data_IF_740339453941
#
_entry.id   IF_740339453941
#
_cell.length_a   1.000
_cell.length_b   1.000
_cell.length_c   1.000
_cell.angle_alpha   90.00
_cell.angle_beta   90.00
_cell.angle_gamma   90.00
#
_symmetry.space_group_name_H-M   'P 1'
#
loop_
_entity.id
_entity.type
_entity.pdbx_description
1 polymer ?
#
# COMPACT_ATOMS: atom_id res chain seq x y z
N UNK A 1 39.28 53.35 -53.04
CA UNK A 1 39.70 52.17 -51.92
C UNK A 1 38.98 52.42 -50.56
N UNK A 2 37.29 52.27 -50.29
CA UNK A 2 36.55 52.38 -49.40
C UNK A 2 35.41 51.72 -49.58
N UNK A 3 35.31 50.55 -50.43
CA UNK A 3 34.87 49.59 -51.14
C UNK A 3 35.37 48.10 -50.28
N UNK A 4 36.54 48.24 -50.55
CA UNK A 4 37.22 47.06 -49.87
C UNK A 4 37.46 46.81 -48.09
N UNK A 5 37.42 48.03 -47.16
CA UNK A 5 37.36 47.90 -46.01
C UNK A 5 35.62 47.75 -45.75
N UNK A 6 34.77 47.42 -46.07
CA UNK A 6 32.92 47.02 -46.01
C UNK A 6 33.09 45.43 -46.13
N UNK A 7 34.00 44.90 -47.20
CA UNK A 7 34.04 43.50 -47.25
C UNK A 7 34.60 42.39 -46.37
N UNK A 8 35.74 43.36 -46.13
CA UNK A 8 36.64 42.82 -44.39
C UNK A 8 35.73 43.18 -43.25
N UNK A 9 35.07 43.55 -42.82
CA UNK A 9 33.96 44.11 -42.02
C UNK A 9 32.87 42.62 -42.09
N UNK A 10 32.20 42.79 -43.18
CA UNK A 10 31.18 41.65 -43.74
C UNK A 10 31.92 40.14 -43.00
N UNK A 11 33.20 39.72 -43.28
CA UNK A 11 33.52 37.98 -43.19
C UNK A 11 34.25 38.12 -41.98
N UNK A 12 34.70 38.95 -41.35
CA UNK A 12 34.58 38.94 -39.81
C UNK A 12 33.37 38.80 -38.39
N UNK A 13 32.36 39.42 -39.37
CA UNK A 13 31.05 39.43 -38.61
C UNK A 13 30.15 37.78 -38.45
N UNK A 14 30.57 37.03 -39.70
CA UNK A 14 29.73 35.52 -39.81
C UNK A 14 30.76 34.53 -39.10
N UNK A 15 31.58 34.60 -38.40
CA UNK A 15 32.75 33.44 -38.12
C UNK A 15 32.22 34.16 -36.32
N UNK A 16 31.75 34.89 -35.82
CA UNK A 16 31.46 35.06 -34.33
C UNK A 16 30.06 34.67 -34.02
N UNK A 17 29.47 34.01 -34.98
CA UNK A 17 28.34 33.14 -34.24
C UNK A 17 28.44 31.77 -34.21
N UNK A 18 29.56 31.20 -34.05
CA UNK A 18 29.85 29.59 -33.45
C UNK A 18 29.45 29.79 -32.03
N UNK A 19 28.26 29.95 -31.51
CA UNK A 19 28.10 29.73 -29.90
C UNK A 19 28.14 28.22 -29.99
N UNK A 20 29.13 28.39 -28.63
CA UNK A 20 29.22 27.52 -27.72
C UNK A 20 27.78 26.16 -27.83
N UNK A 21 27.18 25.60 -27.83
CA UNK A 21 26.65 24.57 -27.41
C UNK A 21 26.75 24.08 -26.03
N UNK A 22 26.01 25.35 -24.58
CA UNK A 22 26.52 24.65 -23.40
C UNK A 22 25.57 23.78 -23.03
N UNK A 23 27.01 22.52 -23.03
CA UNK A 23 26.45 21.01 -22.45
C UNK A 23 25.36 21.67 -21.32
N UNK A 24 24.39 21.48 -20.90
CA UNK A 24 23.74 21.58 -19.48
C UNK A 24 23.67 19.78 -19.18
N UNK A 25 24.71 20.11 -18.33
CA UNK A 25 24.91 19.00 -17.44
C UNK A 25 23.56 19.17 -16.49
N UNK A 26 23.35 17.88 -16.62
CA UNK A 26 21.44 17.26 -15.96
C UNK A 26 20.17 17.42 -16.55
N UNK A 27 20.18 16.77 -17.59
CA UNK A 27 18.56 16.50 -18.16
C UNK A 27 19.15 14.82 -17.62
N UNK A 28 18.22 14.47 -16.85
CA UNK A 28 17.98 13.51 -16.39
C UNK A 28 17.25 13.08 -17.85
N UNK A 29 17.60 12.54 -18.65
CA UNK A 29 16.41 12.51 -19.75
C UNK A 29 15.59 11.09 -18.87
N UNK A 30 14.43 11.30 -19.28
CA UNK A 30 13.20 10.66 -18.98
C UNK A 30 13.30 10.08 -19.92
N UNK A 31 13.97 8.77 -19.40
CA UNK A 31 14.04 6.94 -20.48
C UNK A 31 12.33 7.09 -20.90
N UNK A 32 12.45 7.00 -22.17
CA UNK A 32 11.25 6.83 -22.50
C UNK A 32 10.23 5.52 -22.54
N UNK A 33 9.36 5.18 -22.29
CA UNK A 33 8.29 3.78 -22.16
C UNK A 33 8.39 3.29 -23.34
N UNK A 34 9.36 1.60 -23.72
CA UNK A 34 8.85 0.81 -24.70
C UNK A 34 7.44 0.33 -24.88
N UNK A 35 6.53 1.05 -26.38
CA UNK A 35 5.65 0.96 -26.35
C UNK A 35 5.78 -0.66 -27.16
N UNK A 36 6.90 -1.15 -27.62
CA UNK A 36 6.90 -2.60 -28.42
C UNK A 36 7.00 -3.59 -27.36
N UNK A 37 8.16 -3.12 -26.61
CA UNK A 37 7.76 -4.19 -25.34
C UNK A 37 6.84 -4.20 -25.00
N UNK A 38 5.96 -3.53 -23.93
CA UNK A 38 4.50 -3.48 -23.52
C UNK A 38 3.49 -4.19 -24.29
N UNK A 39 3.85 -4.06 -25.83
CA UNK A 39 2.80 -4.45 -26.78
C UNK A 39 2.97 -6.26 -26.75
N UNK A 40 3.70 -6.73 -26.80
CA UNK A 40 4.67 -7.90 -26.55
C UNK A 40 4.06 -8.68 -25.09
N UNK A 41 4.10 -7.79 -24.12
CA UNK A 41 3.67 -8.28 -22.72
C UNK A 41 2.08 -8.24 -22.75
N UNK A 42 1.46 -7.74 -23.96
CA UNK A 42 -0.19 -8.29 -23.76
C UNK A 42 -0.43 -9.81 -23.58
N UNK A 43 -1.38 -10.19 -23.06
CA UNK A 43 -2.00 -11.54 -22.82
C UNK A 43 -1.84 -12.10 -21.71
N UNK A 44 -2.60 -13.21 -21.11
CA UNK A 44 -2.56 -14.11 -20.40
C UNK A 44 -0.79 -15.06 -20.28
N UNK A 45 -0.46 -14.94 -19.22
CA UNK A 45 1.25 -15.04 -18.77
C UNK A 45 0.86 -16.81 -17.49
N UNK A 46 1.70 -17.78 -17.63
CA UNK A 46 1.81 -19.09 -17.16
C UNK A 46 3.32 -19.32 -16.70
N UNK A 47 3.22 -19.74 -15.26
CA UNK A 47 4.81 -20.19 -14.97
C UNK A 47 4.98 -20.96 -15.66
N UNK A 48 6.07 -21.26 -16.35
CA UNK A 48 6.45 -22.37 -17.20
C UNK A 48 6.41 -23.79 -16.76
N UNK A 49 6.89 -23.99 -15.38
CA UNK A 49 7.26 -25.36 -14.97
C UNK A 49 5.87 -25.96 -14.34
N UNK A 50 4.95 -25.13 -13.49
CA UNK A 50 3.73 -25.23 -12.87
C UNK A 50 2.44 -25.71 -13.69
N UNK A 51 2.52 -24.97 -15.19
CA UNK A 51 1.42 -24.42 -15.91
C UNK A 51 0.51 -23.43 -15.35
N UNK A 52 0.58 -23.23 -13.81
CA UNK A 52 -0.62 -22.20 -13.36
C UNK A 52 -0.71 -20.88 -14.01
N UNK A 53 -1.72 -19.90 -13.76
CA UNK A 53 -1.75 -18.75 -14.35
C UNK A 53 -1.25 -17.57 -13.51
N UNK A 54 -0.10 -16.94 -13.77
CA UNK A 54 0.56 -15.96 -12.86
C UNK A 54 -0.35 -14.71 -13.20
N UNK A 55 -0.64 -13.58 -13.64
CA UNK A 55 -1.05 -12.43 -14.37
C UNK A 55 -1.48 -12.90 -15.95
N UNK A 56 -1.93 -11.61 -16.22
CA UNK A 56 -3.17 -10.62 -17.60
C UNK A 56 -2.39 -9.51 -17.58
N UNK A 57 -1.53 -9.14 -18.76
CA UNK A 57 -1.36 -7.68 -18.69
C UNK A 57 -2.40 -7.38 -19.73
N UNK A 58 -3.24 -6.21 -19.70
CA UNK A 58 -3.91 -5.64 -20.89
C UNK A 58 -4.10 -4.33 -21.03
N UNK A 59 -3.67 -3.44 -21.87
CA UNK A 59 -3.43 -2.09 -21.77
C UNK A 59 -2.03 -1.73 -21.25
N UNK A 60 -2.28 -1.14 -20.34
CA UNK A 60 -1.49 -0.52 -19.57
C UNK A 60 -1.83 -1.15 -17.56
N UNK A 61 -2.17 -1.61 -17.64
CA UNK A 61 -2.69 -2.98 -16.17
C UNK A 61 -2.26 -4.22 -16.38
N UNK A 62 -1.98 -4.51 -15.31
CA UNK A 62 -1.53 -6.31 -14.71
C UNK A 62 -2.50 -6.69 -14.04
N UNK A 63 -2.73 -7.56 -14.14
CA UNK A 63 -3.89 -7.91 -13.30
C UNK A 63 -3.54 -9.43 -12.83
N UNK A 64 -3.56 -9.75 -11.59
CA UNK A 64 -2.79 -11.19 -10.95
C UNK A 64 -4.14 -11.70 -10.78
N UNK A 65 -3.82 -13.85 -11.15
CA UNK A 65 -4.65 -14.68 -10.91
C UNK A 65 -4.99 -15.05 -9.40
N UNK A 66 -4.17 -14.55 -8.89
CA UNK A 66 -4.74 -14.33 -7.23
C UNK A 66 -6.15 -13.63 -6.72
N UNK A 67 -7.16 -13.81 -5.80
CA UNK A 67 -8.12 -12.89 -5.20
C UNK A 67 -7.66 -11.80 -4.36
N UNK A 68 -6.53 -11.58 -4.09
CA UNK A 68 -6.46 -10.44 -3.05
C UNK A 68 -5.45 -9.37 -3.70
N UNK A 69 -4.49 -9.48 -4.93
CA UNK A 69 -4.33 -8.49 -5.50
C UNK A 69 -4.71 -7.15 -6.15
N UNK A 70 -4.55 -6.75 -5.87
CA UNK A 70 -5.44 -4.99 -6.59
C UNK A 70 -4.33 -5.39 -8.29
N UNK A 71 -5.18 -5.28 -9.18
CA UNK A 71 -4.79 -4.79 -10.50
C UNK A 71 -3.67 -3.14 -10.49
N UNK A 72 -2.82 -3.42 -10.71
CA UNK A 72 -1.68 -2.42 -11.09
C UNK A 72 -1.02 -1.74 -12.24
N UNK A 73 -1.06 -0.75 -12.30
CA UNK A 73 0.02 -0.03 -13.55
C UNK A 73 1.00 -0.62 -13.84
N UNK A 74 1.57 -1.30 -15.01
CA UNK A 74 2.77 -1.67 -15.65
C UNK A 74 3.40 -0.68 -16.59
N UNK A 75 4.62 -0.61 -16.36
CA UNK A 75 6.05 0.39 -17.25
C UNK A 75 6.97 -1.04 -18.18
N UNK A 76 7.48 -0.84 -19.16
CA UNK A 76 8.83 -1.49 -19.83
C UNK A 76 9.71 0.13 -19.84
N UNK A 77 11.07 0.10 -19.57
CA UNK A 77 11.97 1.21 -19.68
C UNK A 77 13.01 0.23 -19.80
N UNK A 78 14.02 0.46 -20.53
CA UNK A 78 15.37 -0.29 -20.71
C UNK A 78 15.42 -1.47 -20.27
N UNK A 79 14.77 -2.59 -20.69
CA UNK A 79 14.78 -3.95 -20.33
C UNK A 79 14.20 -4.33 -18.90
N UNK A 80 13.40 -3.37 -18.47
CA UNK A 80 12.98 -3.35 -16.91
C UNK A 80 11.45 -3.30 -17.22
N UNK A 81 10.81 -4.29 -16.54
CA UNK A 81 9.28 -4.01 -16.01
C UNK A 81 9.05 -3.48 -14.64
N UNK A 82 8.46 -2.92 -14.81
CA UNK A 82 8.02 -1.86 -13.54
C UNK A 82 6.46 -1.82 -13.39
N UNK A 83 6.07 -2.27 -12.17
CA UNK A 83 4.55 -3.18 -11.58
C UNK A 83 4.51 -1.73 -10.34
N UNK A 84 3.39 -0.93 -10.41
CA UNK A 84 2.94 -0.40 -9.21
C UNK A 84 3.41 0.77 -9.46
N UNK A 85 3.37 1.78 -8.13
CA UNK A 85 3.72 2.92 -8.22
C UNK A 85 5.60 3.57 -7.30
N UNK A 86 5.79 2.27 -7.11
CA UNK A 86 6.88 2.11 -5.92
C UNK A 86 8.04 1.42 -6.48
N UNK A 87 8.62 2.30 -8.15
CA UNK A 87 9.67 1.80 -8.54
C UNK A 87 10.28 0.63 -8.28
N UNK A 88 9.41 -0.34 -8.00
CA UNK A 88 10.69 -2.05 -8.04
C UNK A 88 10.69 -2.34 -9.65
N UNK A 89 11.60 -2.88 -9.82
CA UNK A 89 12.47 -3.04 -10.94
C UNK A 89 12.37 -4.84 -11.08
N UNK A 90 12.07 -5.03 -11.80
CA UNK A 90 11.95 -6.60 -12.46
C UNK A 90 12.57 -6.44 -13.86
N UNK A 91 14.36 -6.58 -13.75
CA UNK A 91 15.18 -6.72 -15.19
C UNK A 91 14.51 -7.99 -15.60
N UNK A 92 13.99 -7.61 -17.41
CA UNK A 92 13.55 -8.18 -18.28
C UNK A 92 15.06 -9.41 -18.55
N UNK A 93 14.96 -10.52 -18.55
CA UNK A 93 16.09 -11.59 -18.87
C UNK A 93 15.56 -12.03 -20.45
N UNK A 94 14.67 -12.58 -20.72
CA UNK A 94 14.23 -12.64 -22.27
C UNK A 94 12.81 -12.21 -22.50
N UNK A 95 12.89 -11.60 -23.70
CA UNK A 95 11.51 -11.04 -23.82
C UNK A 95 11.17 -11.44 -25.47
N UNK A 96 10.57 -12.16 -25.63
CA UNK A 96 9.89 -12.70 -26.86
C UNK A 96 8.22 -12.61 -27.20
N UNK A 97 7.81 -13.20 -28.07
CA UNK A 97 5.84 -13.25 -28.12
C UNK A 97 5.34 -14.09 -27.58
N UNK A 98 6.12 -15.28 -27.06
CA UNK A 98 5.63 -16.19 -26.32
C UNK A 98 6.25 -16.59 -24.54
N UNK A 99 7.79 -15.83 -24.59
CA UNK A 99 8.39 -15.94 -23.09
C UNK A 99 8.72 -14.69 -23.07
N UNK A 100 8.96 -14.30 -21.49
CA UNK A 100 8.85 -13.75 -20.80
C UNK A 100 9.69 -13.96 -19.57
N UNK A 101 11.04 -14.09 -19.36
CA UNK A 101 11.52 -14.26 -18.15
C UNK A 101 12.43 -13.25 -17.69
N UNK A 102 12.27 -12.74 -16.43
CA UNK A 102 12.77 -11.46 -15.49
C UNK A 102 13.23 -12.12 -14.15
N UNK A 103 13.90 -11.07 -13.55
CA UNK A 103 14.28 -11.83 -12.08
C UNK A 103 13.15 -10.72 -11.39
N UNK A 104 12.83 -11.48 -10.40
CA UNK A 104 11.78 -11.05 -9.26
C UNK A 104 12.77 -10.23 -7.88
N UNK A 105 12.26 -9.87 -7.03
CA UNK A 105 12.57 -9.01 -6.39
C UNK A 105 14.00 -9.93 -5.17
N UNK A 106 13.62 -11.33 -4.95
CA UNK A 106 14.43 -11.77 -4.51
C UNK A 106 15.38 -12.39 -5.41
N UNK A 107 16.09 -12.01 -6.60
CA UNK A 107 17.13 -12.03 -7.70
C UNK A 107 16.82 -13.24 -8.22
N UNK A 108 15.69 -13.99 -8.18
CA UNK A 108 15.36 -15.67 -8.99
C UNK A 108 14.60 -15.28 -10.15
N UNK A 109 14.89 -16.02 -11.30
CA UNK A 109 14.75 -15.92 -12.55
C UNK A 109 13.33 -16.48 -12.71
N UNK A 110 12.00 -15.49 -12.71
CA UNK A 110 10.75 -16.30 -13.09
C UNK A 110 10.54 -16.64 -14.75
N UNK A 111 10.58 -17.36 -15.07
CA UNK A 111 10.48 -18.07 -16.25
C UNK A 111 8.83 -18.07 -16.93
N UNK A 112 8.04 -17.36 -17.65
CA UNK A 112 6.76 -17.46 -18.38
C UNK A 112 6.79 -17.31 -19.40
N UNK A 113 5.38 -18.50 -19.79
CA UNK A 113 4.82 -18.39 -21.16
C UNK A 113 3.34 -18.16 -21.34
N UNK A 114 3.53 -17.48 -22.64
CA UNK A 114 2.00 -16.98 -22.87
C UNK A 114 1.35 -17.94 -23.10
N UNK A 115 0.10 -18.25 -22.09
CA UNK A 115 -1.07 -19.12 -22.65
C UNK A 115 -1.73 -18.75 -23.80
N UNK A 116 -2.33 -20.21 -24.67
CA UNK A 116 -2.95 -19.56 -25.85
C UNK A 116 -4.52 -20.37 -25.76
N UNK A 117 -4.51 -21.21 -24.41
CA UNK A 117 -5.65 -21.35 -23.99
C UNK A 117 -6.61 -20.49 -23.39
N UNK A 118 -8.50 -19.49 -24.26
CA UNK A 118 -8.98 -18.78 -23.81
C UNK A 118 -9.66 -18.96 -22.59
N UNK A 119 -9.16 -20.61 -22.27
CA UNK A 119 -9.81 -20.62 -20.90
C UNK A 119 -9.18 -20.32 -19.74
N UNK A 120 -8.01 -19.79 -19.83
CA UNK A 120 -6.94 -19.09 -19.02
C UNK A 120 -7.43 -18.01 -18.54
N UNK A 121 -7.85 -16.40 -19.62
CA UNK A 121 -8.65 -15.65 -18.94
C UNK A 121 -9.86 -15.77 -18.22
N UNK A 122 -10.73 -16.87 -17.78
CA UNK A 122 -11.98 -16.98 -16.69
C UNK A 122 -11.17 -16.75 -15.26
N UNK A 123 -9.89 -17.07 -15.24
CA UNK A 123 -9.52 -16.69 -14.12
C UNK A 123 -9.66 -15.39 -13.59
N UNK A 124 -8.97 -14.57 -14.63
CA UNK A 124 -9.69 -12.92 -14.49
C UNK A 124 -11.55 -12.50 -14.39
N UNK A 125 -12.10 -13.28 -15.25
CA UNK A 125 -13.52 -12.83 -14.72
C UNK A 125 -14.10 -13.46 -13.75
N UNK A 126 -13.82 -13.84 -12.74
CA UNK A 126 -14.52 -14.32 -11.89
C UNK A 126 -14.41 -12.65 -10.29
N UNK A 127 -15.75 -12.14 -10.29
CA UNK A 127 -15.56 -10.84 -9.53
C UNK A 127 -14.77 -10.88 -8.60
N UNK A 128 -13.85 -10.27 -8.38
CA UNK A 128 -12.69 -10.22 -7.21
C UNK A 128 -13.55 -9.68 -6.23
N UNK A 129 -14.61 -10.46 -5.33
CA UNK A 129 -14.32 -10.20 -3.85
C UNK A 129 -12.63 -9.80 -3.27
N UNK A 130 -12.06 -8.99 -3.14
CA UNK A 130 -10.94 -8.56 -2.51
C UNK A 130 -11.33 -9.33 -1.36
N UNK A 131 -10.34 -10.40 -0.96
CA UNK A 131 -10.39 -10.94 0.04
C UNK A 131 -10.67 -10.27 1.61
N UNK A 132 -11.56 -9.64 2.09
CA UNK A 132 -11.49 -8.40 3.51
C UNK A 132 -11.26 -9.69 4.44
N UNK A 133 -9.81 -9.38 4.28
CA UNK A 133 -9.10 -10.25 5.58
C UNK A 133 -9.31 -9.68 6.95
N UNK A 134 -9.77 -8.52 6.87
CA UNK A 134 -10.79 -7.88 8.52
C UNK A 134 -12.17 -8.47 8.34
N UNK A 135 -12.50 -9.03 9.46
CA UNK A 135 -13.65 -9.49 9.86
C UNK A 135 -14.57 -8.19 9.36
N UNK A 136 -15.95 -8.18 8.70
CA UNK A 136 -17.13 -7.50 8.29
C UNK A 136 -18.10 -7.41 9.56
N UNK A 137 -18.09 -8.11 10.67
CA UNK A 137 -19.02 -8.58 11.69
C UNK A 137 -18.77 -7.58 12.71
N UNK A 138 -19.63 -6.54 13.11
CA UNK A 138 -19.51 -6.07 14.58
C UNK A 138 -19.15 -7.23 15.59
N UNK A 139 -17.91 -6.71 16.17
CA UNK A 139 -17.62 -6.92 17.71
C UNK A 139 -18.28 -6.45 18.29
N UNK A 140 -19.14 -6.96 19.52
CA UNK A 140 -19.37 -5.85 20.81
C UNK A 140 -18.50 -7.02 22.34
N UNK A 141 -18.14 -5.95 23.01
CA UNK A 141 -17.73 -6.75 24.36
C UNK A 141 -18.51 -5.38 25.39
N UNK A 142 -19.04 -6.40 26.38
CA UNK A 142 -19.78 -5.64 27.63
C UNK A 142 -18.68 -6.21 29.16
N UNK A 143 -18.23 -5.36 29.27
CA UNK A 143 -17.13 -5.91 30.78
C UNK A 143 -17.67 -5.07 32.13
N UNK A 144 -18.48 -5.63 32.90
CA UNK A 144 -18.54 -5.17 34.36
C UNK A 144 -17.89 -5.43 35.53
N UNK A 145 -17.87 -4.25 35.91
CA UNK A 145 -16.45 -3.64 36.98
C UNK A 145 -16.66 -3.25 38.33
N UNK A 146 -16.18 -3.40 39.20
CA UNK A 146 -16.55 -3.01 40.36
C UNK A 146 -15.45 -2.10 40.93
N UNK A 147 -15.35 -0.88 41.49
CA UNK A 147 -14.65 -0.05 42.20
C UNK A 147 -15.24 1.13 42.72
N UNK A 148 -14.63 1.07 44.08
CA UNK A 148 -15.18 1.97 45.19
C UNK A 148 -16.55 1.82 45.49
N UNK A 149 -17.12 0.45 45.89
CA UNK A 149 -18.27 0.29 45.84
C UNK A 149 -19.47 0.52 44.56
N UNK A 150 -18.95 1.24 43.42
CA UNK A 150 -19.23 1.48 42.12
C UNK A 150 -19.36 0.19 40.99
N UNK A 151 -20.47 -0.01 40.50
CA UNK A 151 -20.51 -0.68 39.47
C UNK A 151 -20.65 -0.12 38.41
N UNK A 152 -19.67 -0.34 37.10
CA UNK A 152 -19.90 0.15 36.24
C UNK A 152 -19.61 -0.60 34.67
N UNK A 153 -20.34 -0.61 33.93
CA UNK A 153 -20.21 -1.31 32.88
C UNK A 153 -19.14 -0.28 31.33
N UNK A 154 -18.90 -1.00 30.67
CA UNK A 154 -17.85 -1.01 30.04
C UNK A 154 -18.02 -1.36 28.78
N UNK A 155 -18.71 -1.33 27.20
CA UNK A 155 -18.89 -1.64 26.41
C UNK A 155 -18.05 -1.17 25.42
N UNK A 156 -17.55 -2.00 24.55
CA UNK A 156 -16.66 -1.60 23.76
C UNK A 156 -17.06 -2.44 22.22
N UNK A 157 -17.38 -1.45 21.14
CA UNK A 157 -18.00 -1.79 19.56
C UNK A 157 -17.21 -1.78 18.63
N UNK A 158 -16.47 -3.08 18.45
CA UNK A 158 -15.62 -2.64 16.76
C UNK A 158 -16.24 -2.49 15.53
N UNK A 159 -16.54 -2.33 15.20
CA UNK A 159 -17.67 -1.52 13.79
C UNK A 159 -16.16 -1.43 12.55
N UNK A 160 -16.58 -2.33 11.42
CA UNK A 160 -16.03 -2.12 10.34
C UNK A 160 -16.44 -1.16 9.75
N UNK A 161 -15.02 -0.40 9.00
CA UNK A 161 -15.42 1.08 8.17
C UNK A 161 -15.20 0.76 6.57
N UNK A 162 -15.41 1.70 6.03
CA UNK A 162 -15.13 1.88 4.30
C UNK A 162 -13.92 2.45 4.41
N UNK A 163 -12.90 2.46 5.38
CA UNK A 163 -11.80 3.14 5.16
C UNK A 163 -10.49 2.33 4.32
N UNK A 164 -10.35 2.05 3.50
CA UNK A 164 -9.37 1.46 2.78
C UNK A 164 -8.23 1.59 3.38
N UNK A 165 -7.55 0.90 3.47
CA UNK A 165 -6.00 0.61 3.75
C UNK A 165 -5.39 -0.69 2.96
N UNK A 166 -4.17 0.07 2.46
CA UNK A 166 -3.18 -0.68 1.59
C UNK A 166 -1.68 -1.81 1.91
N UNK A 167 -1.52 -2.62 1.98
CA UNK A 167 -0.60 -3.10 2.29
C UNK A 167 0.17 -3.76 0.89
N UNK A 168 1.44 -3.21 0.84
CA UNK A 168 2.23 -3.95 -0.19
C UNK A 168 2.80 -5.06 0.51
N UNK A 169 2.48 -6.31 -0.38
CA UNK A 169 2.88 -7.97 0.20
C UNK A 169 3.75 -8.64 -1.25
N UNK A 170 5.13 -9.64 -1.49
CA UNK A 170 4.66 -10.28 -2.43
C UNK A 170 4.01 -11.41 -2.64
N UNK A 171 3.42 -11.96 -4.09
CA UNK A 171 2.69 -12.76 -4.17
C UNK A 171 4.16 -14.51 -4.19
N UNK A 172 3.51 -15.30 -4.41
CA UNK A 172 4.06 -17.08 -4.74
C UNK A 172 5.70 -16.61 -5.61
N UNK A 173 5.30 -15.71 -6.80
CA UNK A 173 5.95 -15.43 -7.56
C UNK A 173 7.28 -14.10 -7.39
N UNK A 174 7.05 -14.25 -6.46
CA UNK A 174 7.86 -12.77 -5.98
C UNK A 174 7.98 -11.31 -6.19
N UNK A 175 6.66 -11.21 -6.73
CA UNK A 175 6.19 -10.16 -7.37
C UNK A 175 5.80 -9.28 -6.51
N UNK A 176 5.51 -7.91 -5.85
CA UNK A 176 4.75 -6.90 -5.26
C UNK A 176 3.73 -6.85 -5.99
N UNK A 177 2.71 -6.94 -4.86
CA UNK A 177 1.43 -6.98 -5.05
C UNK A 177 1.10 -5.98 -3.94
N UNK A 178 0.11 -5.10 -3.79
CA UNK A 178 -0.99 -4.67 -3.29
C UNK A 178 -2.30 -4.86 -2.58
N UNK A 179 -2.78 -5.22 -1.82
CA UNK A 179 -3.53 -5.77 -0.79
C UNK A 179 -4.98 -4.72 -0.20
N UNK A 180 -5.76 -4.88 -0.29
CA UNK A 180 -7.00 -4.32 0.54
C UNK A 180 -7.28 -4.41 1.45
N UNK A 181 -7.44 -3.80 2.38
CA UNK A 181 -8.30 -3.99 3.96
C UNK A 181 -8.98 -3.15 4.19
N UNK A 182 -9.35 -3.28 5.45
CA UNK A 182 -10.67 -2.12 5.97
C UNK A 182 -10.45 -1.91 7.17
N UNK A 183 -10.26 -0.42 7.60
CA UNK A 183 -10.29 0.25 8.92
C UNK A 183 -11.25 0.00 9.65
N UNK A 184 -11.06 0.07 11.12
CA UNK A 184 -12.24 -0.10 12.10
C UNK A 184 -12.38 1.06 12.56
N UNK A 185 -13.64 1.79 13.48
CA UNK A 185 -14.03 2.72 14.08
C UNK A 185 -14.46 1.77 15.41
N UNK A 186 -14.07 2.22 16.40
CA UNK A 186 -14.32 1.52 17.67
C UNK A 186 -15.23 2.14 18.66
N UNK A 187 -16.27 1.89 18.85
CA UNK A 187 -16.94 2.85 20.23
C UNK A 187 -16.97 2.30 21.71
N UNK A 188 -16.69 3.07 21.81
CA UNK A 188 -16.02 3.02 23.85
C UNK A 188 -17.12 3.85 24.67
N UNK A 189 -17.83 3.25 25.38
CA UNK A 189 -18.95 3.60 26.63
C UNK A 189 -18.62 2.69 27.82
N UNK A 190 -18.77 3.88 28.57
CA UNK A 190 -18.71 4.03 30.09
C UNK A 190 -19.86 4.16 30.95
N UNK A 191 -20.69 3.36 31.32
CA UNK A 191 -21.92 4.01 32.77
C UNK A 191 -21.55 3.31 33.73
N UNK A 192 -22.22 4.36 34.94
CA UNK A 192 -22.45 3.89 36.27
C UNK A 192 -23.89 3.42 36.32
N UNK A 193 -24.22 2.80 36.56
CA UNK A 193 -25.52 2.63 36.79
C UNK A 193 -26.48 2.98 35.31
N UNK A 194 -27.31 3.96 35.03
CA UNK A 194 -27.84 4.86 34.04
C UNK A 194 -26.92 5.82 33.37
N UNK A 195 -26.22 6.68 34.33
CA UNK A 195 -25.25 7.18 34.22
C UNK A 195 -23.93 7.25 33.12
N UNK A 196 -23.92 8.11 31.81
CA UNK A 196 -22.89 7.97 31.15
C UNK A 196 -21.62 8.93 31.61
N UNK A 197 -20.69 7.78 31.99
CA UNK A 197 -19.59 8.85 32.12
C UNK A 197 -18.54 8.87 31.27
N UNK A 198 -18.62 8.16 30.09
CA UNK A 198 -17.74 8.37 28.90
C UNK A 198 -18.18 7.52 27.88
N UNK A 199 -18.46 8.34 26.24
CA UNK A 199 -18.75 7.90 25.16
C UNK A 199 -18.20 8.12 24.27
N UNK A 200 -17.31 7.89 22.98
CA UNK A 200 -16.64 8.19 21.61
C UNK A 200 -15.77 7.03 20.98
N UNK A 201 -16.27 7.46 20.01
CA UNK A 201 -15.15 6.91 18.81
C UNK A 201 -13.80 6.63 18.73
N UNK A 202 -13.09 6.15 18.66
CA UNK A 202 -11.68 6.16 18.68
C UNK A 202 -11.47 5.10 16.54
N UNK A 203 -10.49 5.92 16.10
CA UNK A 203 -10.15 5.50 14.89
C UNK A 203 -8.01 5.74 15.05
N UNK A 204 -7.64 5.17 14.21
CA UNK A 204 -6.24 5.07 14.24
C UNK A 204 -5.37 6.23 13.95
N UNK A 205 -5.93 7.40 13.73
CA UNK A 205 -5.39 8.23 13.50
C UNK A 205 -5.40 9.20 15.01
N UNK A 206 -6.04 8.61 15.83
CA UNK A 206 -5.75 9.49 17.31
C UNK A 206 -4.10 8.78 17.91
N UNK A 207 -4.02 7.90 17.31
CA UNK A 207 -2.57 7.29 17.66
C UNK A 207 -1.11 7.39 16.65
N UNK A 208 -1.56 8.74 16.25
CA UNK A 208 -0.43 8.98 15.09
C UNK A 208 1.07 9.38 16.04
N UNK A 209 0.98 10.30 17.36
CA UNK A 209 2.00 10.23 17.98
C UNK A 209 2.35 9.21 18.68
N UNK A 210 2.23 7.66 18.43
CA UNK A 210 2.67 6.63 19.02
C UNK A 210 3.16 5.78 18.33
N UNK A 211 2.43 5.88 16.79
CA UNK A 211 3.10 4.81 15.97
C UNK A 211 3.51 5.48 14.73
N UNK A 212 4.92 5.13 13.88
CA UNK A 212 5.10 5.59 13.13
C UNK A 212 4.57 5.58 11.94
N UNK A 213 4.55 6.96 11.45
CA UNK A 213 3.41 7.19 10.33
C UNK A 213 3.90 6.29 8.97
N UNK A 214 4.49 5.48 8.59
CA UNK A 214 4.57 4.67 7.69
C UNK A 214 4.07 3.56 7.94
N UNK A 215 4.08 2.96 9.56
CA UNK A 215 3.45 1.62 9.77
C UNK A 215 2.31 1.95 10.08
N UNK A 216 1.77 3.43 10.29
CA UNK A 216 0.04 3.35 10.80
C UNK A 216 -0.72 3.38 9.51
N UNK A 217 -0.05 4.23 8.40
CA UNK A 217 -1.13 3.97 6.98
C UNK A 217 -0.97 2.40 6.34
N UNK A 218 -0.50 1.53 7.05
CA UNK A 218 -0.70 0.39 6.05
C UNK A 218 -1.38 -0.78 7.61
N UNK A 219 -1.67 0.47 9.07
CA UNK A 219 -2.22 -0.74 9.90
C UNK A 219 -3.59 -0.04 10.01
N UNK A 220 -4.47 -1.59 10.58
CA UNK A 220 -5.84 -1.18 11.11
C UNK A 220 -5.72 -1.09 12.34
N UNK A 221 -6.96 -0.26 13.30
CA UNK A 221 -6.96 -0.08 14.83
C UNK A 221 -7.90 -1.50 14.97
N UNK A 222 -7.55 -2.77 15.69
CA UNK A 222 -7.41 -3.78 15.25
C UNK A 222 -8.58 -3.76 16.46
N UNK A 223 -8.08 -3.47 17.86
CA UNK A 223 -9.20 -3.48 19.16
C UNK A 223 -8.76 -2.61 20.20
N UNK A 224 -10.10 -2.69 21.19
CA UNK A 224 -10.04 -1.92 22.04
C UNK A 224 -10.22 -2.65 23.24
N UNK A 225 -9.23 -3.30 23.98
CA UNK A 225 -9.32 -4.07 25.43
C UNK A 225 -9.45 -3.86 26.96
N UNK A 226 -10.81 -3.83 27.24
CA UNK A 226 -10.44 -3.37 28.64
C UNK A 226 -8.71 -3.98 29.75
N UNK A 227 -8.63 -3.50 29.79
CA UNK A 227 -7.40 -4.01 31.12
C UNK A 227 -7.69 -4.01 32.70
N UNK A 228 -7.63 -2.52 33.24
CA UNK A 228 -8.21 -2.49 34.85
C UNK A 228 -8.88 -1.41 34.79
N UNK A 229 -9.53 -1.11 36.22
CA UNK A 229 -9.63 0.28 36.70
C UNK A 229 -8.92 0.43 37.65
N UNK A 230 -8.52 1.96 38.05
CA UNK A 230 -7.97 2.15 39.41
C UNK A 230 -8.22 3.57 39.75
N UNK A 231 -7.52 4.53 40.82
CA UNK A 231 -7.57 5.50 40.88
C UNK A 231 -7.58 6.56 39.73
N UNK A 232 -6.63 6.57 38.65
CA UNK A 232 -6.69 7.39 37.57
C UNK A 232 -7.29 6.99 36.67
N UNK A 233 -8.36 5.63 36.68
CA UNK A 233 -9.71 5.46 35.83
C UNK A 233 -9.51 4.27 35.31
N UNK A 234 -10.72 4.08 34.17
CA UNK A 234 -10.47 2.80 33.52
C UNK A 234 -9.50 2.98 32.34
N UNK A 235 -8.72 2.05 32.09
CA UNK A 235 -7.52 1.60 31.39
C UNK A 235 -8.06 0.48 30.34
N UNK A 236 -7.84 1.10 29.24
CA UNK A 236 -8.20 0.05 27.95
C UNK A 236 -6.66 -0.03 27.25
N UNK A 237 -6.02 -0.92 26.20
CA UNK A 237 -5.42 -1.35 25.60
C UNK A 237 -5.67 -1.34 24.28
N UNK A 238 -5.58 -0.43 23.12
CA UNK A 238 -5.14 -0.16 21.94
C UNK A 238 -4.80 -0.66 21.07
N UNK A 239 -4.51 -1.82 20.32
CA UNK A 239 -4.22 -2.73 18.88
C UNK A 239 -4.27 -1.86 17.73
N UNK A 240 -3.31 -1.61 17.06
CA UNK A 240 -2.88 -1.31 16.22
C UNK A 240 -1.73 -2.07 15.42
N UNK A 241 -2.37 -2.81 13.83
CA UNK A 241 -1.69 -4.03 13.95
C UNK A 241 -1.95 -3.88 12.36
N UNK A 242 -0.57 -4.36 11.38
CA UNK A 242 -0.71 -4.35 10.13
C UNK A 242 -0.97 -5.67 9.59
N UNK A 243 -2.37 -5.77 8.72
CA UNK A 243 -2.97 -7.01 8.65
C UNK A 243 -2.11 -7.84 8.08
N UNK A 244 -2.39 -9.35 8.09
CA UNK A 244 -1.39 -10.41 8.07
C UNK A 244 0.01 -10.67 8.26
N UNK A 245 0.25 -9.35 9.89
CA UNK A 245 1.45 -9.69 9.97
C UNK A 245 0.90 -9.85 11.37
N UNK A 246 2.45 -10.61 12.27
CA UNK A 246 2.50 -9.95 13.69
C UNK A 246 2.74 -9.56 14.21
N UNK A 247 3.46 -8.21 13.66
CA UNK A 247 4.08 -6.88 14.29
C UNK A 247 2.16 -6.33 14.50
N UNK A 248 2.17 -5.56 15.65
CA UNK A 248 1.84 -4.92 16.52
C UNK A 248 2.18 -3.83 17.56
N UNK A 249 1.46 -2.66 16.91
CA UNK A 249 1.51 -1.42 18.03
C UNK A 249 0.85 -1.29 19.49
N UNK A 250 0.75 -1.20 20.58
CA UNK A 250 -0.27 -0.97 21.61
C UNK A 250 0.07 0.43 22.18
N UNK A 251 -1.18 0.82 22.87
CA UNK A 251 -1.28 2.36 23.29
C UNK A 251 -2.21 2.03 24.19
N UNK A 252 -1.78 2.51 25.23
CA UNK A 252 -2.62 2.80 27.13
C UNK A 252 -3.56 4.01 26.48
N UNK A 253 -5.14 3.82 26.67
CA UNK A 253 -6.19 4.51 26.47
C UNK A 253 -6.51 4.48 28.14
N UNK A 254 -6.39 5.77 28.57
CA UNK A 254 -7.04 5.86 30.17
C UNK A 254 -8.52 6.80 30.02
N UNK A 255 -9.26 5.94 30.46
CA UNK A 255 -10.55 7.40 30.81
C UNK A 255 -10.69 7.66 32.38
N UNK A 256 -10.40 8.88 32.70
CA UNK A 256 -10.47 9.14 34.49
C UNK A 256 -11.76 8.85 34.52
N UNK A 257 -12.43 9.04 35.77
CA UNK A 257 -14.00 8.57 37.10
C UNK A 257 -14.57 9.53 36.29
N UNK A 258 -14.29 11.04 36.19
CA UNK A 258 -14.75 12.63 35.36
C UNK A 258 -14.68 12.00 34.17
N UNK A 259 -14.66 11.22 33.15
CA UNK A 259 -14.67 10.89 31.88
C UNK A 259 -13.79 11.75 30.88
N UNK A 260 -12.79 12.01 31.50
CA UNK A 260 -11.61 12.89 30.79
C UNK A 260 -10.84 12.12 30.12
N UNK A 261 -10.38 11.48 29.10
CA UNK A 261 -9.89 11.12 28.18
C UNK A 261 -8.36 11.32 27.74
N UNK A 262 -7.16 10.15 27.99
CA UNK A 262 -5.94 10.85 27.32
C UNK A 262 -5.56 9.11 26.87
N UNK A 263 -4.77 9.33 25.79
CA UNK A 263 -3.44 7.86 25.25
C UNK A 263 -2.04 8.40 25.95
N UNK A 264 -1.63 6.95 26.27
CA UNK A 264 -0.32 6.75 26.57
C UNK A 264 0.53 5.93 25.68
N UNK A 265 1.57 6.36 25.43
CA UNK A 265 2.71 5.06 25.16
C UNK A 265 2.87 4.28 26.23
N UNK A 266 2.67 2.42 25.68
CA UNK A 266 3.56 1.45 26.71
C UNK A 266 4.53 1.69 26.32
N UNK A 267 5.28 1.39 28.12
CA UNK A 267 6.23 1.16 28.35
C UNK A 267 6.66 -0.35 28.43
N UNK A 268 6.90 -0.92 27.53
CA UNK A 268 7.69 -2.26 27.56
C UNK A 268 8.70 -2.49 28.83
#
# INVERSE_FOLDING_TARGET
MCKLKYILCLVVSVFLSVGCKQQSAGQVEERAESKQAKQLLQGVWMDQESEMVVFKMQGDTVYFSDSTSVPAYFRVINDTLFIGDNDIKYPIVKQMPHVLWFKNAGGDVVKLVKSTDPEDANVFKRKRHGKVLTSRQITKTDTVVMYDNNRYHCYVAVNPSKYKVTKNSYNDDGLQVENVYYDNIIHLSIFQGSARVYSQDFRKQMFEKYVPKGILEQSVLGNLEYDKVGADGFRFLATIGIPDDASCYQAEVVVSLKGKMSIKQMNY
#
